data_IF_212236524386
#
_entry.id   IF_212236524386
#
_cell.length_a   1.000
_cell.length_b   1.000
_cell.length_c   1.000
_cell.angle_alpha   90.00
_cell.angle_beta   90.00
_cell.angle_gamma   90.00
#
_symmetry.space_group_name_H-M   'P 1'
#
loop_
_entity.id
_entity.type
_entity.pdbx_description
1 polymer ?
#
# COMPACT_ATOMS: atom_id res chain seq x y z
N UNK A 1 -13.71 -23.52 8.89
CA UNK A 1 -13.88 -22.07 9.34
C UNK A 1 -12.29 -22.18 9.62
N UNK A 2 -11.93 -22.53 10.28
CA UNK A 2 -10.26 -22.30 10.65
C UNK A 2 -9.26 -22.35 9.40
N UNK A 3 -9.40 -23.37 8.73
CA UNK A 3 -8.67 -22.95 7.36
C UNK A 3 -9.23 -21.63 6.42
N UNK A 4 -9.71 -21.44 6.35
CA UNK A 4 -10.66 -19.99 5.61
C UNK A 4 -9.98 -19.16 6.09
N UNK A 5 -9.25 -18.93 7.85
CA UNK A 5 -9.37 -18.06 8.88
C UNK A 5 -7.50 -17.92 8.41
N UNK A 6 -6.75 -18.75 8.71
CA UNK A 6 -5.53 -19.32 8.46
C UNK A 6 -5.37 -19.07 7.04
N UNK A 7 -6.21 -19.13 5.89
CA UNK A 7 -5.77 -18.74 4.67
C UNK A 7 -5.83 -17.05 4.40
N UNK A 8 -6.61 -16.37 5.08
CA UNK A 8 -6.73 -15.15 5.37
C UNK A 8 -6.03 -14.47 5.94
N UNK A 9 -5.15 -15.15 6.86
CA UNK A 9 -4.35 -15.11 7.77
C UNK A 9 -3.01 -14.62 7.11
N UNK A 10 -2.49 -15.40 6.02
CA UNK A 10 -1.18 -15.66 5.15
C UNK A 10 -1.66 -15.04 3.51
N UNK A 11 -2.62 -14.17 3.48
CA UNK A 11 -2.42 -13.53 2.32
C UNK A 11 -3.53 -13.52 1.42
N UNK A 12 -3.92 -15.23 1.23
CA UNK A 12 -4.82 -16.32 0.53
C UNK A 12 -5.97 -15.80 0.86
N UNK A 13 -6.63 -14.26 0.19
CA UNK A 13 -7.63 -13.59 0.31
C UNK A 13 -8.89 -14.49 -0.44
N UNK A 14 -8.23 -14.88 -1.64
CA UNK A 14 -9.33 -15.46 -2.62
C UNK A 14 -9.87 -16.58 -2.49
N UNK A 15 -8.69 -17.59 -1.54
CA UNK A 15 -7.94 -18.93 -1.07
C UNK A 15 -9.77 -19.00 0.37
N UNK A 16 -9.22 -17.70 1.09
CA UNK A 16 -10.28 -17.72 2.05
C UNK A 16 -11.89 -17.28 1.89
N UNK A 17 -12.45 -16.74 0.79
CA UNK A 17 -13.51 -16.01 0.25
C UNK A 17 -14.08 -17.16 -0.35
N UNK A 18 -13.56 -18.25 -1.10
CA UNK A 18 -14.10 -19.70 -1.59
C UNK A 18 -14.28 -20.65 -0.51
N UNK A 19 -13.77 -20.74 0.24
CA UNK A 19 -13.40 -21.66 1.33
C UNK A 19 -15.06 -21.05 2.25
N UNK A 20 -15.31 -19.82 2.65
CA UNK A 20 -16.10 -19.57 3.61
C UNK A 20 -17.69 -19.77 2.54
N UNK A 21 -17.94 -19.71 1.12
CA UNK A 21 -19.01 -19.56 0.37
C UNK A 21 -19.06 -20.99 0.31
N UNK A 22 -18.08 -21.84 -0.11
CA UNK A 22 -18.55 -23.52 0.83
C UNK A 22 -19.35 -23.54 1.97
N UNK A 23 -18.65 -22.98 2.96
CA UNK A 23 -19.35 -23.06 3.96
C UNK A 23 -20.88 -22.23 4.13
N UNK A 24 -21.21 -21.30 3.98
CA UNK A 24 -22.53 -20.67 3.37
C UNK A 24 -23.73 -21.60 2.52
N UNK A 25 -22.48 -22.24 1.41
CA UNK A 25 -23.60 -23.40 0.91
C UNK A 25 -24.36 -24.44 1.96
N UNK A 26 -23.60 -25.07 2.94
CA UNK A 26 -23.48 -26.25 3.41
C UNK A 26 -24.55 -25.52 4.98
N UNK A 27 -24.47 -24.15 5.27
CA UNK A 27 -25.10 -23.92 6.80
C UNK A 27 -26.66 -23.19 6.74
N UNK A 28 -27.13 -23.12 7.60
CA UNK A 28 -28.35 -22.55 7.37
C UNK A 28 -28.65 -21.64 8.56
N UNK A 29 -29.84 -21.11 8.58
CA UNK A 29 -30.21 -19.88 9.67
C UNK A 29 -29.50 -19.02 9.58
N UNK A 30 -28.97 -18.35 10.96
CA UNK A 30 -28.57 -16.98 11.39
C UNK A 30 -26.79 -17.46 10.77
N UNK A 31 -26.55 -18.85 11.01
CA UNK A 31 -25.19 -19.19 10.04
C UNK A 31 -25.00 -18.88 8.87
N UNK A 32 -25.73 -18.87 7.91
CA UNK A 32 -25.45 -18.50 6.47
C UNK A 32 -25.13 -16.59 6.21
N UNK A 33 -25.82 -15.70 6.49
CA UNK A 33 -25.40 -14.31 6.64
C UNK A 33 -24.50 -14.21 7.00
N UNK A 34 -23.73 -15.06 8.41
CA UNK A 34 -22.25 -14.72 8.68
C UNK A 34 -21.22 -15.41 7.74
N UNK A 35 -21.58 -16.46 7.04
CA UNK A 35 -20.47 -16.74 6.59
C UNK A 35 -20.31 -15.94 5.40
N UNK A 36 -21.49 -15.80 4.57
CA UNK A 36 -21.80 -14.37 3.05
C UNK A 36 -20.63 -13.16 3.36
N UNK A 37 -21.26 -12.57 4.87
CA UNK A 37 -20.28 -11.46 5.20
C UNK A 37 -18.52 -11.74 5.39
N UNK A 38 -18.51 -12.88 6.06
CA UNK A 38 -16.67 -13.37 6.06
C UNK A 38 -16.23 -13.62 4.81
N UNK A 39 -17.10 -14.33 3.63
CA UNK A 39 -16.74 -14.30 2.31
C UNK A 39 -16.02 -12.97 0.97
N UNK A 40 -17.39 -11.93 1.66
CA UNK A 40 -17.28 -10.85 1.32
C UNK A 40 -16.37 -10.25 2.00
N UNK A 41 -15.78 -10.34 3.04
CA UNK A 41 -14.68 -9.52 4.07
C UNK A 41 -13.61 -10.23 3.44
N UNK A 42 -13.34 -11.21 2.92
CA UNK A 42 -12.18 -11.66 2.39
C UNK A 42 -11.62 -11.15 0.86
N UNK A 43 -12.86 -10.96 0.28
CA UNK A 43 -13.17 -9.99 -1.09
C UNK A 43 -12.71 -9.15 -1.08
N UNK A 44 -12.79 -8.24 0.00
CA UNK A 44 -12.69 -6.85 0.14
C UNK A 44 -11.02 -6.37 0.74
N UNK A 45 -10.84 -7.72 1.38
CA UNK A 45 -9.36 -7.71 1.82
C UNK A 45 -8.11 -7.92 0.31
N UNK A 46 -8.75 -8.88 -0.20
CA UNK A 46 -8.08 -9.01 -1.66
C UNK A 46 -8.19 -8.41 -2.27
N UNK A 47 -9.31 -7.42 -2.91
CA UNK A 47 -9.41 -5.96 -3.62
C UNK A 47 -8.51 -4.87 -3.03
N UNK A 48 -8.40 -4.84 -1.92
CA UNK A 48 -7.67 -3.88 -1.49
C UNK A 48 -6.39 -4.03 -1.87
N UNK A 49 -6.01 -5.32 -1.13
CA UNK A 49 -4.11 -5.75 -1.41
C UNK A 49 -3.76 -6.17 -3.08
N UNK A 50 -4.63 -5.65 -3.97
CA UNK A 50 -4.14 -5.31 -5.12
C UNK A 50 -4.97 -3.82 -6.01
N UNK A 51 -5.18 -2.58 -4.63
CA UNK A 51 -5.33 -1.66 -4.48
C UNK A 51 -6.23 -1.22 -5.59
N UNK A 52 -7.32 -2.10 -5.63
CA UNK A 52 -8.73 -1.96 -6.15
C UNK A 52 -9.73 -1.32 -4.49
N UNK A 53 -9.15 0.18 -4.54
CA UNK A 53 -9.87 0.71 -3.32
C UNK A 53 -11.31 0.90 -3.43
N UNK A 54 -11.74 1.31 -4.32
CA UNK A 54 -13.03 1.36 -4.38
C UNK A 54 -14.10 -0.09 -4.18
N UNK A 55 -13.70 -0.83 -5.13
CA UNK A 55 -14.55 -2.25 -4.72
C UNK A 55 -14.62 -2.76 -3.56
N UNK A 56 -13.05 -2.72 -2.87
CA UNK A 56 -12.64 -2.71 -1.68
C UNK A 56 -13.78 -2.98 -0.52
N UNK A 57 -13.91 -0.90 -0.35
CA UNK A 57 -14.78 0.02 0.28
C UNK A 57 -15.93 -0.52 0.03
N UNK A 58 -16.84 -0.83 -0.68
CA UNK A 58 -18.08 -0.62 -0.84
C UNK A 58 -18.23 -2.51 -0.35
N UNK A 59 -17.12 -3.25 -0.40
CA UNK A 59 -17.60 -4.91 -0.19
C UNK A 59 -17.53 -4.77 1.57
N UNK A 60 -16.08 -4.18 2.17
CA UNK A 60 -15.99 -3.60 3.31
C UNK A 60 -16.81 -3.06 4.56
N UNK A 61 -17.66 -2.35 4.14
CA UNK A 61 -18.68 -1.27 4.80
C UNK A 61 -19.94 -1.99 4.71
N UNK A 62 -20.26 -3.41 3.71
CA UNK A 62 -21.31 -4.31 3.76
C UNK A 62 -21.11 -5.05 4.90
N UNK A 63 -19.69 -5.84 5.06
CA UNK A 63 -19.30 -6.87 5.30
C UNK A 63 -19.75 -6.34 7.20
N UNK A 64 -18.38 -5.47 7.18
CA UNK A 64 -18.50 -4.48 8.54
C UNK A 64 -19.99 -4.65 9.49
N UNK A 65 -20.86 -4.04 8.76
CA UNK A 65 -22.36 -4.14 9.19
C UNK A 65 -23.07 -5.51 9.75
N UNK A 66 -22.84 -6.44 8.86
CA UNK A 66 -23.61 -7.59 8.47
C UNK A 66 -22.62 -8.40 10.10
N UNK A 67 -21.46 -8.09 9.97
CA UNK A 67 -20.28 -9.15 11.27
C UNK A 67 -20.79 -8.15 12.31
N UNK A 68 -21.02 -6.90 12.35
CA UNK A 68 -21.14 -6.28 13.73
C UNK A 68 -22.31 -6.85 14.16
N UNK A 69 -23.51 -6.61 13.40
CA UNK A 69 -24.66 -7.24 13.81
C UNK A 69 -24.73 -9.13 14.81
N UNK A 70 -23.63 -9.36 13.76
CA UNK A 70 -23.23 -10.83 14.32
C UNK A 70 -22.61 -11.27 15.34
N UNK A 71 -21.93 -10.46 16.20
CA UNK A 71 -21.30 -10.30 17.01
C UNK A 71 -22.20 -9.72 18.51
N UNK A 72 -23.49 -9.05 17.94
CA UNK A 72 -24.47 -9.35 19.18
C UNK A 72 -25.48 -10.17 19.27
N UNK A 73 -25.50 -10.50 17.91
CA UNK A 73 -26.48 -12.02 18.16
C UNK A 73 -26.04 -13.25 18.74
N UNK A 74 -25.17 -13.63 18.98
CA UNK A 74 -24.18 -14.93 19.06
C UNK A 74 -23.68 -15.39 18.20
N UNK A 75 -22.53 -14.25 17.24
CA UNK A 75 -21.54 -15.12 16.56
C UNK A 75 -20.17 -15.56 17.14
N UNK A 76 -19.51 -15.86 16.72
CA UNK A 76 -18.19 -16.75 17.18
C UNK A 76 -17.47 -15.41 18.06
N UNK A 77 -17.04 -15.44 18.91
CA UNK A 77 -16.35 -15.06 19.97
C UNK A 77 -15.12 -13.81 19.64
N UNK A 78 -14.31 -14.62 18.36
CA UNK A 78 -13.26 -14.03 17.76
C UNK A 78 -13.79 -12.64 16.81
N UNK A 79 -15.07 -12.22 16.26
CA UNK A 79 -16.17 -11.67 15.25
C UNK A 79 -15.63 -9.92 16.41
N UNK A 80 -16.12 -10.15 17.73
CA UNK A 80 -16.21 -8.72 18.48
C UNK A 80 -15.13 -8.35 18.62
N UNK A 81 -13.55 -8.91 18.22
CA UNK A 81 -12.38 -8.03 18.73
C UNK A 81 -11.92 -8.09 17.17
N UNK A 82 -12.78 -8.42 16.10
CA UNK A 82 -12.49 -7.51 14.99
C UNK A 82 -12.91 -6.47 14.59
N UNK A 83 -14.21 -6.07 15.07
CA UNK A 83 -14.97 -4.99 14.81
C UNK A 83 -14.14 -3.84 14.60
N UNK A 84 -13.32 -3.04 15.94
CA UNK A 84 -12.48 -1.69 15.47
C UNK A 84 -11.87 -1.70 14.45
N UNK A 85 -10.97 -2.85 14.12
CA UNK A 85 -10.31 -3.18 13.22
C UNK A 85 -10.96 -2.36 11.66
N UNK A 86 -11.83 -3.46 11.71
CA UNK A 86 -12.35 -3.28 10.15
C UNK A 86 -13.10 -1.75 10.30
N UNK A 87 -13.76 -1.42 11.11
CA UNK A 87 -14.21 -0.14 11.21
C UNK A 87 -13.26 0.98 10.76
N UNK A 88 -11.87 0.83 11.84
CA UNK A 88 -10.45 1.95 11.04
C UNK A 88 -10.63 1.79 9.61
N UNK A 89 -10.14 0.48 9.16
CA UNK A 89 -9.89 0.19 7.83
C UNK A 89 -11.02 0.42 6.69
N UNK A 90 -12.27 0.43 7.49
CA UNK A 90 -13.63 1.15 6.51
C UNK A 90 -13.69 2.45 5.88
N UNK A 91 -13.17 3.31 7.46
CA UNK A 91 -12.98 4.40 7.36
C UNK A 91 -11.38 4.98 6.67
N UNK A 92 -10.16 4.16 6.72
CA UNK A 92 -9.02 4.86 5.89
C UNK A 92 -9.64 4.61 4.30
N UNK A 93 -10.57 3.45 3.70
CA UNK A 93 -10.86 3.20 2.49
C UNK A 93 -12.17 4.27 1.92
N UNK A 94 -12.53 4.54 2.87
CA UNK A 94 -13.81 5.77 2.60
C UNK A 94 -12.98 7.42 2.75
N UNK A 95 -11.93 7.44 3.10
CA UNK A 95 -11.72 8.52 3.11
C UNK A 95 -10.43 9.09 1.79
N UNK A 96 -9.44 7.37 1.57
CA UNK A 96 -8.55 7.14 0.25
C UNK A 96 -10.04 7.40 -1.51
N UNK A 97 -11.40 7.03 -0.85
CA UNK A 97 -11.78 6.97 -2.33
C UNK A 97 -12.54 8.18 -2.18
N UNK A 98 -12.90 8.85 -1.32
CA UNK A 98 -13.93 10.22 -1.64
C UNK A 98 -12.80 11.42 -1.92
N UNK A 99 -11.21 10.99 -1.82
CA UNK A 99 -10.48 11.80 -1.67
C UNK A 99 -10.72 12.67 -3.07
N UNK A 100 -11.01 13.97 -4.05
CA UNK A 100 -10.93 14.33 -5.31
C UNK A 100 -9.43 14.50 -5.53
N UNK A 101 -8.27 14.67 -4.78
CA UNK A 101 -7.71 14.79 -5.08
C UNK A 101 -7.11 13.74 -6.40
N UNK A 102 -5.98 14.11 -7.02
CA UNK A 102 -5.69 13.66 -8.62
C UNK A 102 -4.18 12.73 -7.47
N UNK A 103 -3.70 13.13 -6.96
CA UNK A 103 -2.36 12.08 -5.89
C UNK A 103 -2.91 12.21 -4.05
N UNK A 104 -3.27 10.93 -4.14
CA UNK A 104 -4.07 10.83 -3.31
C UNK A 104 -2.95 10.32 -1.60
N UNK A 105 -3.11 10.82 -1.13
CA UNK A 105 -2.11 10.99 0.48
C UNK A 105 -1.96 9.69 1.06
N UNK A 106 -3.20 8.88 0.75
CA UNK A 106 -3.27 7.77 1.37
C UNK A 106 -2.38 6.44 0.94
N UNK A 107 -2.40 6.71 -0.46
CA UNK A 107 -2.02 5.66 -1.50
C UNK A 107 -0.32 5.53 -1.01
N UNK A 108 0.61 6.09 -0.70
CA UNK A 108 1.72 6.10 0.12
C UNK A 108 2.10 5.63 1.31
N UNK A 109 1.62 5.48 2.61
CA UNK A 109 1.56 4.97 3.51
C UNK A 109 0.84 3.38 3.14
N UNK A 110 -0.47 3.37 2.54
CA UNK A 110 -0.88 1.84 2.14
C UNK A 110 0.05 0.91 1.46
N UNK A 111 0.85 1.49 0.04
CA UNK A 111 1.84 0.81 -0.26
C UNK A 111 2.74 0.56 0.66
N UNK A 112 3.45 1.29 1.19
CA UNK A 112 4.48 0.72 2.45
C UNK A 112 3.90 -0.45 3.35
N UNK A 113 2.54 -0.32 3.91
CA UNK A 113 2.01 -1.35 4.85
C UNK A 113 1.61 -2.87 3.79
N UNK A 114 1.41 -2.96 2.70
CA UNK A 114 1.42 -3.35 1.50
C UNK A 114 2.89 -4.49 1.28
N UNK A 115 3.66 -3.71 1.09
CA UNK A 115 4.95 -3.90 0.70
C UNK A 115 5.24 -4.72 2.38
N UNK A 116 4.88 -4.58 3.53
CA UNK A 116 5.25 -5.48 4.68
C UNK A 116 4.55 -6.98 4.83
N UNK A 117 2.96 -6.56 4.40
CA UNK A 117 2.66 -7.62 4.04
C UNK A 117 3.19 -8.59 3.06
N UNK A 118 3.27 -8.34 2.07
CA UNK A 118 4.35 -9.06 0.99
C UNK A 118 5.41 -10.04 2.02
N UNK A 119 6.29 -9.01 2.52
CA UNK A 119 7.04 -9.47 2.97
C UNK A 119 7.16 -10.60 3.97
N UNK A 120 5.89 -10.37 5.05
CA UNK A 120 5.64 -11.23 6.77
C UNK A 120 5.00 -12.32 6.47
N UNK A 121 3.77 -12.09 5.99
CA UNK A 121 2.60 -12.43 5.11
C UNK A 121 2.88 -13.61 4.27
N UNK A 122 3.50 -12.82 2.88
CA UNK A 122 2.94 -13.94 1.76
C UNK A 122 4.83 -14.57 1.58
N UNK A 123 5.53 -13.92 2.30
CA UNK A 123 6.98 -14.53 1.68
C UNK A 123 7.33 -14.32 0.72
N UNK A 124 6.99 -12.99 -0.26
CA UNK A 124 7.27 -12.50 -1.31
C UNK A 124 7.98 -11.20 -1.51
N UNK A 125 9.49 -11.65 -1.09
CA UNK A 125 10.46 -10.91 -0.80
C UNK A 125 10.67 -9.61 -2.34
N UNK A 126 10.75 -10.31 -3.37
CA UNK A 126 11.37 -9.48 -4.56
C UNK A 126 9.78 -8.03 -4.93
N UNK A 127 8.56 -8.75 -4.51
CA UNK A 127 7.33 -8.23 -5.03
C UNK A 127 7.14 -7.04 -3.30
N UNK A 128 7.96 -7.09 -2.42
CA UNK A 128 7.87 -6.85 -0.93
C UNK A 128 8.99 -4.96 -1.23
N UNK A 129 9.95 -5.68 -2.26
CA UNK A 129 11.19 -4.73 -2.49
C UNK A 129 10.74 -3.96 -3.47
N UNK A 130 10.30 -4.21 -4.30
CA UNK A 130 9.37 -3.30 -5.61
C UNK A 130 8.64 -2.71 -4.70
N UNK A 131 7.62 -3.33 -3.67
CA UNK A 131 6.09 -1.92 -3.74
C UNK A 131 6.94 -1.06 -2.34
N UNK A 132 8.59 -1.61 -1.66
CA UNK A 132 8.64 -0.50 -0.88
C UNK A 132 9.17 0.63 -1.90
N UNK A 133 9.76 0.05 -3.06
CA UNK A 133 10.55 1.41 -3.79
C UNK A 133 9.46 2.27 -4.56
N UNK A 134 8.47 1.80 -5.03
CA UNK A 134 7.04 2.19 -5.43
C UNK A 134 6.29 3.62 -4.06
N UNK A 135 6.25 3.04 -2.90
CA UNK A 135 6.52 3.51 -1.65
C UNK A 135 6.93 4.67 -1.55
N UNK A 136 8.59 4.48 -1.19
CA UNK A 136 9.05 5.45 -1.91
C UNK A 136 9.13 6.89 -2.31
N UNK A 137 9.01 6.62 -3.60
CA UNK A 137 8.19 6.90 -4.99
C UNK A 137 7.18 7.79 -4.27
N UNK A 138 6.10 7.33 -4.12
CA UNK A 138 4.77 7.74 -3.90
C UNK A 138 4.74 8.80 -2.63
N UNK A 139 5.66 8.63 -1.50
CA UNK A 139 6.00 9.75 -0.99
C UNK A 139 6.46 10.84 -1.55
N UNK A 140 7.62 10.81 -2.12
CA UNK A 140 8.01 11.93 -2.30
C UNK A 140 6.72 12.89 -3.61
N UNK A 141 5.97 11.94 -4.93
CA UNK A 141 5.07 12.42 -5.66
C UNK A 141 3.58 13.21 -4.50
N UNK A 142 3.61 12.67 -3.64
CA UNK A 142 2.28 13.19 -2.66
C UNK A 142 3.01 14.68 -1.82
N UNK A 143 4.62 14.93 -1.90
CA UNK A 143 5.25 15.97 -0.88
C UNK A 143 5.52 16.92 -2.35
N UNK A 144 5.96 16.29 -3.30
CA UNK A 144 6.11 17.64 -3.88
C UNK A 144 4.42 18.29 -4.52
N UNK A 145 3.34 17.26 -4.48
CA UNK A 145 2.29 17.68 -5.35
C UNK A 145 1.15 18.69 -3.74
N UNK A 146 1.83 18.31 -2.43
CA UNK A 146 0.93 18.92 -1.35
C UNK A 146 2.02 20.14 -1.13
N UNK A 147 3.07 20.33 -1.36
CA UNK A 147 3.95 22.03 -1.04
C UNK A 147 3.88 23.09 -2.25
N UNK A 148 4.66 22.23 -3.29
CA UNK A 148 4.58 22.67 -4.48
C UNK A 148 3.80 22.74 -5.95
N UNK A 149 2.75 21.94 -5.38
CA UNK A 149 1.73 21.57 -6.65
C UNK A 149 2.59 21.38 -8.09
N UNK A 150 3.95 20.15 -8.24
CA UNK A 150 4.06 19.49 -9.19
C UNK A 150 3.52 18.44 -9.11
N UNK A 151 3.43 18.40 -10.31
CA UNK A 151 2.86 16.70 -10.33
C UNK A 151 3.87 15.89 -11.46
N UNK A 152 4.57 14.87 -10.68
CA UNK A 152 5.46 13.74 -11.04
C UNK A 152 5.91 13.07 -12.42
N UNK A 153 4.73 13.14 -12.53
CA UNK A 153 4.81 13.06 -14.48
C UNK A 153 3.66 13.65 -15.06
N UNK A 154 3.99 14.76 -14.91
CA UNK A 154 3.60 16.20 -15.57
C UNK A 154 4.18 17.70 -15.02
N UNK A 155 5.62 17.38 -15.04
CA UNK A 155 6.23 18.62 -14.40
C UNK A 155 6.15 19.62 -15.56
N UNK A 156 6.08 20.98 -14.59
CA UNK A 156 6.59 21.99 -15.56
C UNK A 156 7.86 22.67 -15.39
N UNK A 157 8.85 22.33 -16.11
CA UNK A 157 10.61 22.61 -15.70
C UNK A 157 10.90 24.04 -15.24
N UNK A 158 9.99 24.66 -15.26
CA UNK A 158 10.23 26.28 -14.46
C UNK A 158 9.95 26.40 -13.09
N UNK A 159 8.72 25.13 -12.59
CA UNK A 159 8.77 24.77 -11.00
C UNK A 159 9.60 24.07 -10.34
N UNK A 160 10.99 23.62 -11.32
CA UNK A 160 11.96 22.71 -10.65
C UNK A 160 12.89 23.74 -10.22
N UNK A 161 13.72 23.18 -9.49
CA UNK A 161 14.90 24.43 -8.56
C UNK A 161 15.51 24.30 -10.17
N UNK A 162 16.63 25.66 -10.26
CA UNK A 162 17.74 25.83 -11.26
C UNK A 162 18.77 24.53 -11.83
N UNK A 163 19.09 23.98 -11.06
CA UNK A 163 20.10 23.01 -10.70
C UNK A 163 19.27 21.88 -11.87
N UNK A 164 18.15 21.48 -12.02
CA UNK A 164 16.66 20.39 -12.48
C UNK A 164 16.65 20.90 -13.66
N UNK A 165 16.43 21.55 -14.01
CA UNK A 165 15.76 22.56 -15.18
C UNK A 165 15.95 22.19 -16.12
N UNK A 166 17.39 22.28 -16.92
CA UNK A 166 17.90 21.87 -17.85
C UNK A 166 18.21 20.37 -18.36
N UNK A 167 18.25 19.70 -17.51
CA UNK A 167 18.06 18.21 -17.31
C UNK A 167 16.50 17.36 -17.62
N UNK A 168 15.99 18.25 -16.59
CA UNK A 168 14.34 17.60 -17.08
C UNK A 168 14.12 17.74 -18.58
N UNK A 169 15.00 19.25 -19.34
CA UNK A 169 13.93 19.70 -20.76
C UNK A 169 14.31 18.57 -21.47
N UNK A 170 15.68 18.17 -21.18
CA UNK A 170 16.86 17.74 -22.34
C UNK A 170 16.61 15.91 -21.82
N UNK A 171 16.27 15.22 -20.65
CA UNK A 171 16.04 13.89 -20.47
C UNK A 171 14.77 13.78 -19.85
N UNK A 172 14.02 14.15 -19.78
CA UNK A 172 13.02 13.38 -18.54
C UNK A 172 11.88 13.83 -19.88
N UNK A 173 11.83 14.48 -20.73
CA UNK A 173 10.29 14.06 -21.66
C UNK A 173 10.26 13.04 -22.51
N UNK A 174 8.81 12.37 -21.88
CA UNK A 174 8.80 10.87 -22.01
C UNK A 174 8.02 11.06 -23.96
N UNK A 175 8.06 10.27 -24.64
CA UNK A 175 8.37 9.88 -25.78
C UNK A 175 6.37 9.57 -26.46
N UNK A 176 5.86 9.26 -25.55
CA UNK A 176 4.87 8.72 -25.17
C UNK A 176 3.95 9.68 -25.34
N UNK A 177 3.11 10.19 -24.05
CA UNK A 177 2.75 11.25 -24.42
C UNK A 177 3.06 12.98 -24.18
N UNK A 178 4.27 13.27 -24.54
CA UNK A 178 5.24 14.53 -24.86
C UNK A 178 4.99 15.19 -23.64
N UNK A 179 4.87 14.29 -22.43
CA UNK A 179 5.04 15.02 -20.60
C UNK A 179 6.31 15.10 -20.12
N UNK A 180 6.91 15.97 -19.01
CA UNK A 180 8.51 15.69 -18.35
C UNK A 180 7.60 14.76 -16.91
N UNK A 181 8.10 13.54 -17.44
CA UNK A 181 8.08 12.65 -16.18
C UNK A 181 9.28 12.38 -15.50
N UNK A 182 9.51 13.12 -13.97
CA UNK A 182 10.45 13.26 -13.03
C UNK A 182 10.65 11.25 -12.62
N UNK A 183 12.14 11.13 -12.47
CA UNK A 183 12.29 9.76 -12.02
C UNK A 183 12.25 9.98 -10.66
N UNK A 184 12.19 8.73 -9.46
CA UNK A 184 12.21 9.27 -8.31
C UNK A 184 13.55 9.69 -7.71
N UNK A 185 14.98 9.43 -8.02
CA UNK A 185 15.92 10.30 -7.79
C UNK A 185 15.95 11.57 -7.85
N UNK A 186 15.04 12.14 -9.19
CA UNK A 186 14.95 13.64 -9.25
C UNK A 186 14.07 13.90 -8.63
N UNK A 187 12.90 13.22 -8.24
CA UNK A 187 11.77 14.23 -7.39
C UNK A 187 12.72 14.46 -5.81
N UNK A 188 13.39 13.60 -5.19
CA UNK A 188 13.65 13.44 -4.22
C UNK A 188 14.85 15.02 -4.29
N UNK A 189 15.69 14.86 -5.49
CA UNK A 189 16.52 15.96 -5.13
C UNK A 189 15.73 17.61 -5.66
N UNK A 190 14.77 17.34 -6.45
CA UNK A 190 13.72 18.51 -6.18
C UNK A 190 13.24 19.24 -5.04
N UNK A 191 12.54 18.07 -4.30
CA UNK A 191 12.35 18.16 -2.70
C UNK A 191 13.33 19.26 -2.07
N UNK A 192 14.61 18.20 -2.11
CA UNK A 192 15.48 19.32 -1.66
C UNK A 192 16.35 20.30 -1.65
N UNK A 193 16.38 20.34 -3.64
CA UNK A 193 16.66 21.94 -4.00
C UNK A 193 15.35 23.10 -3.41
N UNK A 194 14.19 22.39 -3.40
CA UNK A 194 13.39 23.38 -2.97
C UNK A 194 13.40 23.72 -1.27
N UNK A 195 14.51 23.37 -0.81
CA UNK A 195 14.30 23.49 0.85
C UNK A 195 13.38 22.15 1.52
N UNK A 196 12.90 21.20 1.39
CA UNK A 196 12.28 20.02 1.98
C UNK A 196 13.00 19.29 2.63
N UNK A 197 12.60 19.24 3.40
CA UNK A 197 13.22 18.26 4.59
C UNK A 197 13.11 16.52 4.75
N UNK A 198 12.48 16.12 3.36
CA UNK A 198 12.12 14.67 3.14
C UNK A 198 13.06 14.73 2.30
N UNK A 199 13.02 15.58 1.35
CA UNK A 199 14.21 15.71 0.23
C UNK A 199 15.60 15.24 0.82
N UNK A 200 16.33 16.95 2.00
CA UNK A 200 16.90 16.49 2.52
C UNK A 200 17.40 15.43 3.02
N UNK A 201 16.42 14.58 3.77
CA UNK A 201 16.66 13.57 4.58
C UNK A 201 17.23 11.99 3.60
N UNK A 202 16.94 12.26 2.93
CA UNK A 202 16.85 11.24 1.59
C UNK A 202 18.36 11.24 1.03
N UNK A 203 18.70 12.39 0.36
CA UNK A 203 20.12 13.09 0.18
C UNK A 203 21.10 12.52 1.18
N UNK A 204 21.01 13.07 2.51
CA UNK A 204 21.68 12.36 3.64
C UNK A 204 21.61 10.67 3.46
N UNK A 205 21.02 9.95 3.32
CA UNK A 205 21.29 8.48 3.67
C UNK A 205 21.43 7.87 1.78
N UNK A 206 21.29 8.89 1.15
CA UNK A 206 21.48 8.61 -0.09
C UNK A 206 23.01 6.97 -0.56
N UNK A 207 24.15 7.57 0.64
CA UNK A 207 25.33 6.16 0.47
C UNK A 207 24.73 4.74 1.13
N UNK A 208 23.40 5.28 1.92
CA UNK A 208 23.19 3.83 2.17
C UNK A 208 22.05 3.38 1.39
N UNK A 209 20.98 4.23 0.81
CA UNK A 209 19.92 3.80 -0.04
C UNK A 209 20.16 3.10 -1.59
N UNK A 210 21.22 4.12 -2.09
CA UNK A 210 21.45 3.49 -3.15
C UNK A 210 21.30 1.75 -3.51
N UNK A 211 22.44 1.06 -2.95
CA UNK A 211 22.64 0.01 -2.82
C UNK A 211 21.20 -0.68 -3.00
N UNK A 212 20.38 -0.20 -2.24
CA UNK A 212 19.48 -1.12 -1.82
C UNK A 212 18.10 -0.62 -3.35
N UNK A 213 18.26 0.69 -3.82
CA UNK A 213 17.51 0.18 -4.83
C UNK A 213 18.64 -0.15 -5.91
N UNK A 214 19.33 -0.36 -5.98
CA UNK A 214 20.16 -1.13 -6.90
C UNK A 214 19.80 -2.93 -6.85
N UNK A 215 20.03 -3.20 -5.67
CA UNK A 215 19.28 -4.77 -5.42
C UNK A 215 17.98 -4.59 -6.07
N UNK A 216 17.02 -3.80 -5.86
CA UNK A 216 15.94 -4.04 -6.42
C UNK A 216 15.80 -3.84 -7.77
N UNK A 217 16.13 -3.48 -8.42
CA UNK A 217 16.45 -3.29 -10.06
C UNK A 217 17.12 -4.49 -10.49
N UNK A 218 18.08 -5.15 -9.44
CA UNK A 218 19.15 -6.38 -9.60
C UNK A 218 18.21 -7.66 -9.80
N UNK A 219 16.85 -7.19 -9.11
CA UNK A 219 15.74 -8.63 -8.80
C UNK A 219 15.12 -8.86 -10.03
N UNK A 220 14.71 -10.24 -9.96
CA UNK A 220 13.72 -10.98 -10.93
C UNK A 220 12.44 -9.78 -11.38
N UNK A 221 11.20 -9.73 -10.51
CA UNK A 221 10.80 -8.38 -10.66
C UNK A 221 10.82 -6.81 -10.96
N UNK A 222 12.33 -6.71 -10.94
CA UNK A 222 12.91 -5.61 -11.59
C UNK A 222 13.47 -5.73 -13.13
N UNK A 223 14.67 -5.69 -13.25
CA UNK A 223 14.91 -5.90 -14.29
C UNK A 223 16.37 -6.63 -14.51
N UNK A 224 16.71 -7.73 -13.13
CA UNK A 224 18.14 -8.29 -13.36
C UNK A 224 17.73 -10.21 -12.81
N UNK A 225 18.53 -10.59 -12.42
CA UNK A 225 17.81 -12.22 -12.13
C UNK A 225 18.55 -12.31 -10.61
N UNK A 226 18.82 -11.55 -9.65
CA UNK A 226 19.26 -11.45 -8.05
C UNK A 226 18.18 -11.53 -7.27
N UNK A 227 17.36 -12.89 -6.63
CA UNK A 227 16.71 -12.62 -5.61
C UNK A 227 16.78 -11.84 -4.10
N UNK A 228 15.56 -10.88 -4.22
CA UNK A 228 15.50 -10.33 -3.29
C UNK A 228 15.82 -11.22 -2.19
N UNK A 229 16.39 -10.89 -1.29
CA UNK A 229 16.56 -11.39 0.47
C UNK A 229 16.29 -10.26 1.62
N UNK A 230 15.46 -10.59 2.56
CA UNK A 230 14.54 -10.10 3.73
C UNK A 230 15.78 -9.03 4.71
N UNK A 231 16.51 -9.20 4.58
CA UNK A 231 18.00 -8.01 5.09
C UNK A 231 17.60 -7.22 4.23
N UNK A 232 17.80 -6.95 2.82
CA UNK A 232 17.03 -5.71 1.75
C UNK A 232 16.56 -5.08 2.02
N UNK A 233 15.72 -6.02 2.10
CA UNK A 233 13.82 -5.39 2.13
C UNK A 233 14.02 -4.82 3.99
N UNK A 234 14.28 -4.94 5.07
CA UNK A 234 14.09 -4.53 6.02
C UNK A 234 15.16 -3.36 6.14
N UNK A 235 16.26 -3.10 5.42
CA UNK A 235 16.98 -2.29 5.34
C UNK A 235 16.22 -0.90 4.81
N UNK A 236 15.57 -0.98 3.78
CA UNK A 236 14.82 -0.14 2.58
C UNK A 236 13.72 0.21 3.40
N UNK A 237 12.96 -0.60 4.23
CA UNK A 237 11.90 -0.19 4.96
C UNK A 237 12.45 0.63 5.40
N UNK A 238 13.45 0.63 6.88
CA UNK A 238 13.79 1.31 7.77
C UNK A 238 14.09 2.69 7.43
N UNK A 239 14.27 2.52 5.98
CA UNK A 239 15.46 3.88 5.69
C UNK A 239 14.23 4.35 4.93
N UNK A 240 12.95 4.54 4.48
CA UNK A 240 11.84 4.92 4.23
C UNK A 240 11.06 5.41 5.21
N UNK A 241 11.13 4.79 6.55
CA UNK A 241 10.26 5.58 7.42
C UNK A 241 11.73 6.35 8.53
N UNK A 242 12.47 6.41 8.20
CA UNK A 242 13.45 7.56 8.50
C UNK A 242 13.17 8.64 7.91
N UNK A 243 13.42 8.46 6.34
CA UNK A 243 13.59 9.55 5.27
C UNK A 243 12.02 10.28 5.58
N UNK A 244 10.78 9.38 5.47
CA UNK A 244 9.36 10.26 5.13
C UNK A 244 8.56 10.44 6.52
N UNK A 245 9.46 10.10 7.77
CA UNK A 245 9.01 10.51 9.05
C UNK A 245 7.43 9.38 9.45
N UNK A 246 6.98 8.77 8.43
CA UNK A 246 5.87 7.77 8.62
C UNK A 246 5.77 7.15 9.59
N UNK A 247 4.65 6.94 10.87
CA UNK A 247 4.79 6.32 12.07
C UNK A 247 4.03 5.13 11.46
N UNK A 248 3.79 3.93 12.05
CA UNK A 248 3.63 3.00 12.17
C UNK A 248 1.87 2.82 12.88
N UNK A 249 1.39 3.99 13.04
CA UNK A 249 0.35 4.23 13.15
C UNK A 249 -0.66 4.59 12.23
N UNK A 250 -0.03 5.55 11.14
CA UNK A 250 -0.50 6.40 9.75
C UNK A 250 -0.46 4.86 9.05
N UNK A 251 -0.30 3.19 8.83
CA UNK A 251 0.13 2.59 8.23
C UNK A 251 -0.99 1.57 8.07
N UNK A 252 -2.23 1.39 7.84
CA UNK A 252 -3.28 0.77 7.48
C UNK A 252 -3.06 -1.07 8.08
N UNK A 253 -3.35 -1.53 9.20
CA UNK A 253 -3.00 -2.67 9.30
C UNK A 253 -4.38 -3.61 8.92
N UNK A 254 -4.10 -5.09 8.15
CA UNK A 254 -4.62 -5.98 8.14
C UNK A 254 -4.87 -6.72 9.35
N UNK A 255 -6.28 -7.50 9.29
CA UNK A 255 -6.81 -7.43 10.80
C UNK A 255 -6.67 -9.57 10.68
N UNK A 256 -6.26 -10.06 11.87
CA UNK A 256 -5.95 -11.28 11.80
C UNK A 256 -7.57 -12.11 12.54
N UNK A 257 -7.79 -12.99 11.61
CA UNK A 257 -9.25 -13.77 11.50
C UNK A 257 -8.72 -14.81 13.05
N UNK A 258 -9.43 -14.44 14.20
CA UNK A 258 -9.34 -15.97 15.31
C UNK A 258 -10.88 -16.34 15.36
N UNK A 259 -10.83 -16.87 14.45
CA UNK A 259 -12.55 -18.13 14.49
C UNK A 259 -12.54 -19.19 14.29
#
# INVERSE_FOLDING_TARGET
RRQAAEQFNKGSYAAAAATFRLIEARVSGGQKPLYHALADLADAYGCWDRFLYKPAWESLKTAVKALDMASIFGGPAGIKSLIPRLKENSGFLEKLVLDPAEIKAAVAPDLLANARRRAEQDRALDAALLTAVRALEAFAQVQLFKQHKIKAHDVQPDQLPPALKEVCRTSYLDDVDGKYKLPMVAQFRALAGLGDQMGQAYLAQWPQMKPLLDAASRSPLGHGFEPAVAERYHQLYALIVKVTGVTDAALPKFPTLEL
#
